data_IF_608374172584
#
_entry.id   IF_608374172584
#
_cell.length_a   1.000
_cell.length_b   1.000
_cell.length_c   1.000
_cell.angle_alpha   90.00
_cell.angle_beta   90.00
_cell.angle_gamma   90.00
#
_symmetry.space_group_name_H-M   'P 1'
#
loop_
_entity.id
_entity.type
_entity.pdbx_description
1 polymer ?
#
# COMPACT_ATOMS: atom_id res chain seq x y z
N UNK A 1 17.28 -2.68 -4.16
CA UNK A 1 16.22 -2.19 -3.64
C UNK A 1 15.47 -3.50 -4.09
N UNK A 2 14.66 -3.74 -2.71
CA UNK A 2 13.70 -5.18 -2.65
C UNK A 2 12.28 -4.34 -2.89
N UNK A 3 11.71 -4.79 -3.79
CA UNK A 3 10.48 -4.38 -4.06
C UNK A 3 9.32 -5.50 -3.23
N UNK A 4 9.00 -4.57 -2.02
CA UNK A 4 7.84 -4.86 -1.57
C UNK A 4 6.88 -5.67 -1.54
N UNK A 5 6.36 -6.14 -2.80
CA UNK A 5 5.45 -6.73 -3.48
C UNK A 5 5.42 -8.22 -2.28
N UNK A 6 3.84 -8.12 -1.55
CA UNK A 6 3.80 -8.95 -1.26
C UNK A 6 3.09 -9.97 -1.85
N UNK A 7 3.91 -10.98 -1.93
CA UNK A 7 3.30 -12.22 -2.62
C UNK A 7 1.54 -12.79 -2.44
N UNK A 8 1.42 -11.78 -1.49
CA UNK A 8 -0.61 -12.64 -1.52
C UNK A 8 -1.49 -12.33 -2.41
N UNK A 9 -2.38 -13.53 -3.24
CA UNK A 9 -3.39 -13.53 -3.82
C UNK A 9 -4.02 -12.27 -3.67
N UNK A 10 -4.65 -11.72 -2.43
CA UNK A 10 -5.29 -10.71 -1.59
C UNK A 10 -4.79 -9.37 -1.70
N UNK A 11 -3.61 -8.78 -2.43
CA UNK A 11 -3.24 -8.27 -2.69
C UNK A 11 -3.83 -7.53 -3.71
N UNK A 12 -4.76 -6.49 -3.17
CA UNK A 12 -5.38 -4.96 -4.00
C UNK A 12 -4.01 -4.06 -4.53
N UNK A 13 -4.18 -3.71 -6.06
CA UNK A 13 -3.55 -2.72 -6.82
C UNK A 13 -4.12 -1.26 -6.43
N UNK A 14 -3.71 -0.67 -6.61
CA UNK A 14 -4.22 0.75 -6.22
C UNK A 14 -3.82 1.98 -6.92
N UNK A 15 -4.60 2.89 -8.05
CA UNK A 15 -3.53 3.58 -9.12
C UNK A 15 -4.42 5.11 -8.90
N UNK A 16 -3.31 6.05 -9.29
CA UNK A 16 -3.43 7.19 -9.18
C UNK A 16 -2.68 7.86 -10.69
N UNK A 17 -2.93 8.42 -11.42
CA UNK A 17 -3.11 8.89 -12.89
C UNK A 17 -2.48 10.35 -12.58
N UNK A 18 -2.24 10.94 -11.33
CA UNK A 18 -1.41 12.26 -10.90
C UNK A 18 -0.26 12.53 -10.33
N UNK A 19 0.30 13.34 -10.11
CA UNK A 19 2.19 13.13 -9.62
C UNK A 19 2.24 12.61 -8.78
N UNK A 20 3.79 12.81 -8.56
CA UNK A 20 4.18 11.95 -7.39
C UNK A 20 2.97 12.28 -5.84
N UNK A 21 3.46 13.50 -5.95
CA UNK A 21 2.82 14.33 -4.27
C UNK A 21 1.18 14.13 -3.63
N UNK A 22 0.45 14.44 -5.13
CA UNK A 22 -0.80 14.11 -4.75
C UNK A 22 -1.10 12.43 -4.99
N UNK A 23 -0.31 11.70 -5.20
CA UNK A 23 -0.64 10.07 -5.19
C UNK A 23 0.28 10.18 -3.76
N UNK A 24 1.07 10.07 -3.14
CA UNK A 24 1.31 10.00 -2.00
C UNK A 24 0.03 10.40 -0.86
N UNK A 25 -0.46 11.90 -1.42
CA UNK A 25 -1.51 11.98 -0.27
C UNK A 25 -2.69 11.28 -0.75
N UNK A 26 -2.69 10.72 -1.86
CA UNK A 26 -4.34 9.55 -1.93
C UNK A 26 -3.92 8.36 -0.80
N UNK A 27 -2.73 8.00 -0.65
CA UNK A 27 -2.02 6.66 -0.83
C UNK A 27 -2.13 6.76 1.29
N UNK A 28 -2.17 7.67 1.65
CA UNK A 28 -2.03 8.57 2.84
C UNK A 28 -3.56 8.56 3.76
N UNK A 29 -4.15 8.99 2.51
CA UNK A 29 -5.96 8.95 3.09
C UNK A 29 -6.61 7.58 2.84
N UNK A 30 -6.16 6.90 2.03
CA UNK A 30 -6.25 5.63 1.58
C UNK A 30 -6.37 4.95 3.31
N UNK A 31 -5.25 4.96 3.22
CA UNK A 31 -4.43 4.29 4.79
C UNK A 31 -5.16 4.68 5.71
N UNK A 32 -5.64 5.62 6.12
CA UNK A 32 -6.42 6.29 6.88
C UNK A 32 -7.94 6.08 6.95
N UNK A 33 -8.37 5.60 5.80
CA UNK A 33 -9.97 5.48 5.74
C UNK A 33 -10.57 3.82 6.70
N UNK A 34 -11.31 3.99 7.33
CA UNK A 34 -11.76 2.75 7.94
C UNK A 34 -11.90 1.54 6.90
N UNK A 35 -12.17 1.78 5.81
CA UNK A 35 -12.15 0.72 5.02
C UNK A 35 -10.73 -0.15 4.69
N UNK A 36 -9.89 0.54 4.84
CA UNK A 36 -8.52 0.21 4.31
C UNK A 36 -7.54 0.21 5.70
N UNK A 37 -8.07 0.43 6.79
CA UNK A 37 -7.58 0.30 8.57
C UNK A 37 -7.33 -0.85 8.79
N UNK A 38 -5.65 -0.93 8.64
CA UNK A 38 -5.25 -2.46 9.32
C UNK A 38 -5.08 -3.25 8.04
N UNK A 39 -4.69 -2.41 6.66
CA UNK A 39 -4.38 -3.00 5.69
C UNK A 39 -3.08 -2.39 5.46
N UNK A 40 -1.85 -3.01 5.22
CA UNK A 40 -0.45 -2.61 4.94
C UNK A 40 -0.55 -2.11 2.78
N UNK A 41 -0.10 -0.55 3.37
CA UNK A 41 0.33 0.02 1.77
C UNK A 41 2.35 -0.06 1.43
N UNK A 42 2.66 -0.83 0.69
CA UNK A 42 3.87 -1.00 0.65
C UNK A 42 4.57 -0.20 0.27
N UNK A 43 4.65 0.88 -1.07
CA UNK A 43 5.27 2.06 -1.25
C UNK A 43 4.38 2.51 -2.66
N UNK A 44 4.70 3.93 -3.06
CA UNK A 44 4.28 4.38 -4.43
C UNK A 44 5.57 3.78 -5.63
N UNK A 45 4.77 3.31 -6.44
CA UNK A 45 5.90 3.73 -7.85
C UNK A 45 5.27 3.86 -9.08
N UNK A 46 5.68 3.96 -9.90
CA UNK A 46 5.53 4.80 -11.26
C UNK A 46 5.28 3.25 -11.96
N UNK A 47 3.95 3.04 -12.89
CA UNK A 47 3.62 2.03 -14.31
C UNK A 47 3.66 2.70 -15.42
N UNK A 48 4.65 2.22 -16.06
CA UNK A 48 4.44 2.89 -17.26
C UNK A 48 2.99 2.58 -18.01
N UNK A 49 2.58 3.77 -18.60
CA UNK A 49 1.38 3.60 -19.38
C UNK A 49 0.27 3.91 -18.40
N UNK A 50 0.11 3.77 -17.16
CA UNK A 50 -1.06 3.86 -15.96
C UNK A 50 -0.93 5.04 -14.75
N UNK A 51 0.46 5.38 -14.72
CA UNK A 51 0.24 6.71 -13.76
C UNK A 51 1.30 5.97 -12.45
N UNK A 52 1.12 6.54 -11.27
CA UNK A 52 1.64 6.29 -10.03
C UNK A 52 0.21 4.85 -9.10
N UNK A 53 1.35 4.15 -8.55
CA UNK A 53 0.28 2.57 -8.16
C UNK A 53 1.35 2.40 -6.80
N UNK A 54 -0.01 2.03 -5.99
CA UNK A 54 0.49 1.12 -4.82
C UNK A 54 -0.37 0.03 -4.14
N UNK A 55 0.01 -0.90 -3.33
CA UNK A 55 -1.10 -2.14 -2.92
C UNK A 55 -1.21 -1.87 -1.84
N UNK A 56 -2.12 -2.38 -1.52
CA UNK A 56 -3.08 -2.85 -0.27
C UNK A 56 -3.37 -4.30 0.02
N UNK A 57 -2.92 -4.65 1.23
CA UNK A 57 -2.85 -6.13 1.50
C UNK A 57 -3.34 -6.34 2.80
N UNK A 58 -4.90 -6.98 3.12
CA UNK A 58 -5.22 -7.31 4.53
C UNK A 58 -4.19 -8.68 5.20
N UNK A 59 -3.76 -9.26 4.77
CA UNK A 59 -2.97 -10.28 5.20
C UNK A 59 -1.76 -9.71 5.48
N UNK A 60 -0.93 -8.63 4.58
CA UNK A 60 0.09 -8.04 5.65
C UNK A 60 0.16 -7.48 6.78
N UNK A 61 -0.80 -6.96 6.81
CA UNK A 61 -1.54 -5.54 8.04
C UNK A 61 -2.01 -6.74 9.11
N UNK A 62 -2.48 -7.40 9.02
CA UNK A 62 -2.44 -8.63 10.19
C UNK A 62 -0.98 -9.27 10.48
N UNK A 63 0.43 -9.48 9.98
CA UNK A 63 1.44 -10.02 10.49
C UNK A 63 2.16 -8.55 10.60
N UNK A 64 1.93 -7.16 10.07
CA UNK A 64 2.69 -6.29 10.76
C UNK A 64 1.76 -5.55 12.20
N UNK A 65 1.22 -6.20 12.67
CA UNK A 65 0.27 -6.30 13.95
C UNK A 65 1.31 -7.28 14.85
N UNK A 66 2.08 -8.53 14.71
CA UNK A 66 2.66 -9.65 15.07
C UNK A 66 4.07 -8.87 15.29
N UNK A 67 4.33 -8.37 14.24
CA UNK A 67 5.86 -7.48 14.70
C UNK A 67 5.74 -6.39 15.45
N UNK A 68 4.61 -5.82 16.19
CA UNK A 68 4.78 -4.62 17.09
C UNK A 68 4.36 -5.11 18.73
N UNK A 69 5.04 -6.52 18.95
CA UNK A 69 5.35 -5.94 20.35
C UNK A 69 6.29 -7.56 20.81
N UNK A 70 7.43 -7.35 20.82
CA UNK A 70 8.53 -7.50 21.51
C UNK A 70 9.64 -6.87 21.86
N UNK A 71 9.28 -6.07 22.98
CA UNK A 71 10.11 -5.20 23.76
C UNK A 71 10.04 -5.95 24.95
#
# INVERSE_FOLDING_TARGET
MDEHRCGHDEAQQVNSSRSYEPSVDHRDAMAASPACAGMFVSRVYLRPGIGWAWTICPACAHTTKEVKVAA
#
